data_IF_266311345268
#
_entry.id   IF_266311345268
#
_cell.length_a   1.000
_cell.length_b   1.000
_cell.length_c   1.000
_cell.angle_alpha   90.00
_cell.angle_beta   90.00
_cell.angle_gamma   90.00
#
_symmetry.space_group_name_H-M   'P 1'
#
loop_
_entity.id
_entity.type
_entity.pdbx_description
1 polymer ?
#
# COMPACT_ATOMS: atom_id res chain seq x y z
N UNK A 1 -32.08 3.32 13.15
CA UNK A 1 -30.82 4.02 12.76
C UNK A 1 -29.40 3.75 13.22
N UNK A 2 -28.84 3.16 12.42
CA UNK A 2 -27.46 2.65 12.92
C UNK A 2 -26.73 2.30 11.55
N UNK A 3 -26.17 3.59 11.18
CA UNK A 3 -25.10 3.37 9.95
C UNK A 3 -23.88 2.43 9.96
N UNK A 4 -23.90 1.52 9.21
CA UNK A 4 -22.93 0.83 9.75
C UNK A 4 -21.54 1.89 9.40
N UNK A 5 -20.68 2.21 10.28
CA UNK A 5 -19.64 2.38 10.63
C UNK A 5 -17.98 2.30 9.66
N UNK A 6 -18.22 1.16 9.10
CA UNK A 6 -17.38 -0.01 8.52
C UNK A 6 -17.78 0.02 6.63
N UNK A 7 -18.13 1.21 6.05
CA UNK A 7 -18.41 1.64 4.56
C UNK A 7 -17.27 3.34 4.87
N UNK A 8 -16.46 3.31 5.59
CA UNK A 8 -15.52 4.44 5.17
C UNK A 8 -14.45 4.41 4.04
N UNK A 9 -13.51 5.67 4.54
CA UNK A 9 -11.84 5.96 3.73
C UNK A 9 -11.15 4.80 3.99
N UNK A 10 -11.20 4.13 5.62
CA UNK A 10 -10.17 2.90 5.92
C UNK A 10 -10.47 1.82 5.53
N UNK A 11 -11.83 1.60 4.66
CA UNK A 11 -11.94 0.16 3.62
C UNK A 11 -11.51 0.52 2.09
N UNK A 12 -11.49 1.53 1.85
CA UNK A 12 -10.38 2.15 0.44
C UNK A 12 -9.27 1.89 0.81
N UNK A 13 -8.62 2.77 1.96
CA UNK A 13 -6.90 2.60 2.23
C UNK A 13 -6.43 1.09 2.50
N UNK A 14 -7.42 0.37 2.88
CA UNK A 14 -7.01 -1.81 3.04
C UNK A 14 -6.37 -1.78 2.01
N UNK A 15 -7.81 -1.74 1.33
CA UNK A 15 -7.99 -2.47 0.16
C UNK A 15 -6.66 -1.98 -1.03
N UNK A 16 -5.95 -0.45 -1.05
CA UNK A 16 -4.98 -0.30 -1.49
C UNK A 16 -3.45 -0.68 -0.76
N UNK A 17 -3.86 -1.11 0.73
CA UNK A 17 -2.48 -1.63 1.39
C UNK A 17 -2.47 -3.32 0.81
N UNK A 18 -3.49 -4.05 1.21
CA UNK A 18 -3.90 -5.53 0.60
C UNK A 18 -3.27 -5.13 -0.89
N UNK A 19 -3.31 -4.65 -1.51
CA UNK A 19 -3.41 -5.02 -3.27
C UNK A 19 -1.74 -4.82 -3.01
N UNK A 20 -1.17 -3.42 -2.57
CA UNK A 20 0.37 -3.25 -2.55
C UNK A 20 1.24 -5.01 -2.08
N UNK A 21 0.65 -5.05 -1.06
CA UNK A 21 1.28 -6.03 0.03
C UNK A 21 1.35 -7.62 -1.02
N UNK A 22 0.29 -7.63 -1.86
CA UNK A 22 -0.02 -8.50 -2.72
C UNK A 22 1.13 -8.69 -3.80
N UNK A 23 1.08 -7.75 -4.39
CA UNK A 23 1.80 -7.00 -5.75
C UNK A 23 3.48 -7.43 -5.11
N UNK A 24 4.04 -7.07 -4.35
CA UNK A 24 5.15 -6.91 -3.78
C UNK A 24 5.52 -8.28 -3.44
N UNK A 25 4.80 -8.88 -3.24
CA UNK A 25 4.66 -10.33 -2.71
C UNK A 25 4.33 -11.07 -3.97
N UNK A 26 4.36 -10.91 -4.52
CA UNK A 26 4.53 -11.77 -6.18
C UNK A 26 5.63 -11.06 -6.59
N UNK A 27 6.13 -10.26 -6.72
CA UNK A 27 7.41 -9.54 -7.17
C UNK A 27 8.90 -9.85 -6.74
N UNK A 28 9.26 -10.31 -5.17
CA UNK A 28 9.88 -10.49 -4.79
C UNK A 28 9.60 -11.16 -3.63
N UNK A 29 8.42 -12.23 -3.62
CA UNK A 29 8.36 -13.53 -2.87
C UNK A 29 8.45 -13.38 -1.35
N UNK A 30 8.24 -12.02 -1.14
CA UNK A 30 8.63 -11.40 0.04
C UNK A 30 7.04 -10.39 0.81
N UNK A 31 6.37 -11.12 1.99
CA UNK A 31 5.03 -10.69 2.82
C UNK A 31 5.52 -9.72 3.37
N UNK A 32 5.21 -8.27 3.01
CA UNK A 32 5.13 -7.20 3.72
C UNK A 32 4.21 -6.64 4.99
N UNK A 33 3.36 -7.68 4.85
CA UNK A 33 2.31 -7.90 6.20
C UNK A 33 2.77 -8.07 7.29
N UNK A 34 4.11 -8.94 7.58
CA UNK A 34 4.51 -8.95 8.61
C UNK A 34 5.63 -8.27 9.51
N UNK A 35 5.84 -7.33 8.22
CA UNK A 35 6.60 -6.05 8.52
C UNK A 35 5.82 -4.92 9.35
N UNK A 36 5.66 -4.40 10.46
CA UNK A 36 4.64 -3.61 11.47
C UNK A 36 5.47 -2.06 10.30
N UNK A 37 6.48 -2.12 10.04
CA UNK A 37 7.33 -0.44 10.15
C UNK A 37 6.61 -0.29 8.15
N UNK A 38 6.93 -1.55 7.35
CA UNK A 38 6.38 -1.26 6.04
C UNK A 38 4.89 -1.28 5.85
N UNK A 39 4.38 -1.82 6.85
CA UNK A 39 2.71 -1.92 6.85
C UNK A 39 2.05 -0.01 7.17
N UNK A 40 3.06 0.06 7.95
CA UNK A 40 2.65 1.91 8.46
C UNK A 40 3.13 2.25 7.64
N UNK A 41 4.00 2.40 6.71
CA UNK A 41 4.32 3.40 5.23
C UNK A 41 3.94 2.79 4.22
N UNK A 42 3.12 1.87 4.07
CA UNK A 42 2.46 1.55 3.17
C UNK A 42 0.83 1.90 3.54
N UNK A 43 0.39 2.47 4.28
CA UNK A 43 -1.02 2.98 4.74
C UNK A 43 -0.88 4.49 4.37
N UNK A 44 0.82 5.41 4.95
CA UNK A 44 0.63 6.76 4.50
C UNK A 44 0.86 6.80 3.06
N UNK A 45 1.10 5.62 2.67
CA UNK A 45 1.32 5.83 0.78
C UNK A 45 0.28 5.48 0.22
N UNK A 46 -0.30 4.36 0.46
CA UNK A 46 -2.09 4.50 0.13
C UNK A 46 -3.20 5.42 0.75
N UNK A 47 -3.08 5.82 1.42
CA UNK A 47 -4.17 7.32 2.23
C UNK A 47 -3.24 8.39 1.26
N UNK A 48 -2.21 8.65 0.68
CA UNK A 48 -1.64 9.80 -0.24
C UNK A 48 -2.33 9.53 -1.35
N UNK A 49 -2.38 8.24 -2.07
CA UNK A 49 -2.58 7.85 -2.96
C UNK A 49 -4.36 7.88 -3.47
N UNK A 50 -5.11 7.75 -2.44
CA UNK A 50 -6.31 7.96 -2.46
C UNK A 50 -7.01 9.33 -2.80
N UNK A 51 -5.67 10.23 -2.32
CA UNK A 51 -6.24 11.78 -2.26
C UNK A 51 -5.90 12.20 -3.72
N UNK A 52 -4.53 11.71 -4.01
CA UNK A 52 -4.22 12.05 -5.48
C UNK A 52 -5.10 11.52 -6.37
N UNK A 53 -5.64 10.06 -6.49
CA UNK A 53 -6.61 9.77 -7.16
C UNK A 53 -8.00 10.23 -7.18
N UNK A 54 -7.93 11.11 -6.38
CA UNK A 54 -9.37 11.56 -6.04
C UNK A 54 -9.53 13.26 -6.99
N UNK A 55 -8.27 13.53 -7.46
CA UNK A 55 -8.13 14.79 -8.70
C UNK A 55 -7.44 13.96 -9.73
N UNK A 56 -6.53 13.25 -9.96
CA UNK A 56 -5.98 12.99 -10.55
C UNK A 56 -6.24 11.15 -11.33
N UNK A 57 -6.33 10.60 -12.26
CA UNK A 57 -6.78 9.48 -12.99
C UNK A 57 -5.63 8.28 -12.79
N UNK A 58 -4.69 8.61 -12.15
CA UNK A 58 -3.32 8.09 -12.05
C UNK A 58 -2.47 8.33 -11.00
N UNK A 59 -1.63 7.78 -10.00
CA UNK A 59 -0.20 7.88 -8.78
C UNK A 59 0.55 7.15 -8.80
N UNK A 60 1.49 7.35 -8.70
CA UNK A 60 2.48 6.42 -8.84
C UNK A 60 3.29 6.83 -6.88
N UNK A 61 3.04 5.35 -6.61
CA UNK A 61 3.47 4.92 -5.40
C UNK A 61 5.32 4.47 -5.65
N UNK A 62 5.69 5.06 -4.60
CA UNK A 62 7.45 4.95 -4.46
C UNK A 62 7.89 4.78 -3.14
N UNK A 63 8.23 3.74 -2.91
CA UNK A 63 8.91 3.27 -1.29
C UNK A 63 10.12 2.76 -1.38
N UNK A 64 11.32 3.45 -1.09
CA UNK A 64 12.64 3.02 -1.26
C UNK A 64 12.63 2.27 0.10
N UNK A 65 13.62 1.55 -0.03
CA UNK A 65 13.86 0.63 1.16
C UNK A 65 12.71 0.57 2.08
N UNK A 66 11.87 -0.84 1.72
CA UNK A 66 10.88 -0.92 2.22
C UNK A 66 11.06 -2.02 3.29
N UNK A 67 11.68 -2.84 2.70
CA UNK A 67 12.22 -4.20 3.14
C UNK A 67 13.53 -4.64 2.83
N UNK A 68 14.26 -5.83 3.29
CA UNK A 68 15.37 -6.45 3.39
C UNK A 68 15.08 -7.75 2.61
N UNK A 69 15.65 -8.12 1.91
CA UNK A 69 15.64 -9.58 1.37
C UNK A 69 17.08 -10.00 1.64
N UNK A 70 17.57 -11.69 0.98
CA UNK A 70 19.04 -12.16 1.22
C UNK A 70 19.95 -11.49 0.60
N UNK A 71 19.53 -11.14 -0.52
CA UNK A 71 20.21 -10.29 -1.66
C UNK A 71 20.09 -8.75 -1.14
N UNK A 72 19.50 -8.21 -0.18
CA UNK A 72 19.87 -6.84 -0.64
C UNK A 72 18.48 -5.99 -0.10
N UNK A 73 18.54 -4.91 -0.12
CA UNK A 73 17.35 -3.93 0.57
C UNK A 73 16.55 -3.93 -0.57
N UNK A 74 15.17 -4.00 -0.78
CA UNK A 74 14.32 -3.83 -1.59
C UNK A 74 13.35 -2.76 -1.51
N UNK A 75 12.76 -2.36 -2.96
CA UNK A 75 11.82 -0.99 -3.00
C UNK A 75 10.51 -1.51 -3.50
N UNK A 76 9.15 -0.48 -3.20
CA UNK A 76 8.66 -0.71 -3.91
C UNK A 76 8.20 0.27 -4.85
N UNK A 77 7.82 0.21 -6.04
CA UNK A 77 7.72 1.21 -6.98
C UNK A 77 6.15 0.42 -7.92
N UNK A 78 4.57 1.76 -7.01
CA UNK A 78 3.92 0.53 -8.39
C UNK A 78 2.85 1.97 -8.73
N UNK A 79 2.09 1.99 -9.70
CA UNK A 79 1.53 2.57 -10.34
C UNK A 79 -0.11 2.09 -10.27
N UNK A 80 -1.14 2.92 -9.57
CA UNK A 80 -2.34 2.91 -9.41
C UNK A 80 -3.19 3.77 -10.51
N UNK A 81 -4.36 3.67 -10.57
CA UNK A 81 -5.42 4.06 -11.75
C UNK A 81 -6.79 3.47 -10.95
#
# INVERSE_FOLDING_TARGET
>A
TNGDNHLGGDDWDQRVVDYLVKQFANGHGVDLSKDKMALQRLREAAEKAKIELSSSTETTINLPYITASAEGPLHLDEKLT
#
